data_IF_829442751682
#
_entry.id   IF_829442751682
#
_cell.length_a   1.000
_cell.length_b   1.000
_cell.length_c   1.000
_cell.angle_alpha   90.00
_cell.angle_beta   90.00
_cell.angle_gamma   90.00
#
_symmetry.space_group_name_H-M   'P 1'
#
loop_
_entity.id
_entity.type
_entity.pdbx_description
1 polymer ?
#
# COMPACT_ATOMS: atom_id res chain seq x y z
N UNK A 1 -12.28 0.98 -3.11
CA UNK A 1 -13.04 0.23 -2.45
C UNK A 1 -12.63 0.06 -1.15
N UNK A 2 -13.31 0.89 0.05
CA UNK A 2 -12.99 0.41 1.61
C UNK A 2 -12.99 -0.66 1.94
N UNK A 3 -13.69 -2.14 1.71
CA UNK A 3 -13.32 -3.69 1.82
C UNK A 3 -11.76 -3.94 1.58
N UNK A 4 -11.74 -3.95 0.40
CA UNK A 4 -10.18 -4.10 -0.14
C UNK A 4 -9.01 -3.41 0.85
N UNK A 5 -9.06 -2.25 1.10
CA UNK A 5 -8.03 -1.39 1.78
C UNK A 5 -8.00 -1.89 3.36
N UNK A 6 -9.25 -2.47 3.75
CA UNK A 6 -9.22 -3.54 5.05
C UNK A 6 -8.76 -4.15 4.56
N UNK A 7 -8.88 -5.01 3.90
CA UNK A 7 -8.08 -6.63 3.46
C UNK A 7 -6.24 -6.48 3.67
N UNK A 8 -6.36 -5.50 2.78
CA UNK A 8 -4.84 -5.42 2.88
C UNK A 8 -4.61 -5.50 4.36
N UNK A 9 -4.84 -3.77 5.18
CA UNK A 9 -3.87 -3.27 6.36
C UNK A 9 -4.35 -5.11 6.96
N UNK A 10 -5.06 -5.59 7.23
CA UNK A 10 -5.52 -6.68 7.70
C UNK A 10 -4.25 -8.09 7.63
N UNK A 11 -4.27 -8.30 6.34
CA UNK A 11 -2.95 -9.20 5.74
C UNK A 11 -1.49 -8.59 6.38
N UNK A 12 -1.17 -7.09 5.81
CA UNK A 12 0.08 -6.66 6.34
C UNK A 12 0.35 -6.60 8.05
N UNK A 13 -0.91 -6.44 8.48
CA UNK A 13 -0.97 -6.20 9.71
C UNK A 13 0.17 -4.86 10.10
N UNK A 14 0.09 -3.69 9.21
CA UNK A 14 0.18 -2.62 8.99
C UNK A 14 -0.64 -1.70 9.03
N UNK A 15 -0.87 0.21 9.84
CA UNK A 15 -1.66 0.89 8.80
C UNK A 15 -1.18 0.97 7.44
N UNK A 16 -2.11 1.27 6.87
CA UNK A 16 -2.64 1.39 5.27
C UNK A 16 -3.01 3.12 4.54
N UNK A 17 -2.34 3.64 4.55
CA UNK A 17 -2.77 5.21 3.90
C UNK A 17 -3.39 4.97 2.21
N UNK A 18 -4.43 5.49 2.15
CA UNK A 18 -5.01 5.97 1.16
C UNK A 18 -4.42 7.00 0.66
N UNK A 19 -3.97 6.87 -0.90
CA UNK A 19 -3.07 8.21 -1.15
C UNK A 19 -4.53 9.59 -1.39
N UNK A 20 -4.35 10.68 -1.00
CA UNK A 20 -4.94 12.02 -0.79
C UNK A 20 -5.29 12.50 -2.20
N UNK A 21 -4.61 12.01 -3.40
CA UNK A 21 -4.58 12.38 -5.00
C UNK A 21 -4.68 11.04 -5.68
N UNK A 22 -5.60 10.91 -6.48
CA UNK A 22 -6.29 10.11 -7.95
C UNK A 22 -5.21 9.52 -8.98
N UNK A 23 -4.09 10.49 -9.15
CA UNK A 23 -3.12 10.27 -10.28
C UNK A 23 -2.07 10.13 -9.30
N UNK A 24 -1.56 9.20 -8.90
CA UNK A 24 -0.26 9.43 -8.15
C UNK A 24 1.24 9.02 -8.65
N UNK A 25 0.83 8.19 -10.09
CA UNK A 25 1.82 8.40 -10.71
C UNK A 25 2.19 9.71 -11.65
N UNK A 26 1.27 10.69 -12.35
CA UNK A 26 0.84 11.53 -12.94
C UNK A 26 1.46 12.63 -12.29
N UNK A 27 0.99 12.73 -10.93
CA UNK A 27 1.73 13.36 -9.79
C UNK A 27 2.89 13.66 -9.56
N UNK A 28 3.56 12.15 -9.04
CA UNK A 28 5.48 12.26 -8.96
C UNK A 28 6.31 12.44 -10.14
N UNK A 29 5.54 12.38 -11.31
CA UNK A 29 6.36 13.23 -12.37
C UNK A 29 6.12 14.50 -12.64
N UNK A 30 5.04 14.87 -12.14
CA UNK A 30 4.83 16.71 -12.01
C UNK A 30 5.97 17.39 -11.19
N UNK A 31 6.30 16.43 -9.82
CA UNK A 31 7.05 16.91 -9.13
C UNK A 31 8.52 16.91 -8.98
N UNK A 32 8.79 15.81 -10.16
CA UNK A 32 10.45 15.97 -10.68
C UNK A 32 10.43 16.89 -11.83
N UNK A 33 9.69 16.84 -12.76
CA UNK A 33 9.39 18.08 -13.47
C UNK A 33 9.90 19.78 -12.78
N UNK A 34 9.16 19.84 -11.52
CA UNK A 34 9.22 20.97 -10.80
C UNK A 34 10.20 21.15 -10.39
N UNK A 35 10.96 19.72 -9.52
CA UNK A 35 12.29 19.81 -8.98
C UNK A 35 13.13 19.84 -10.27
N UNK A 36 13.21 19.39 -11.32
CA UNK A 36 14.46 19.92 -12.19
C UNK A 36 13.94 20.84 -12.89
N UNK A 37 13.31 21.97 -12.93
CA UNK A 37 13.05 23.15 -13.14
C UNK A 37 13.43 24.52 -11.95
N UNK A 38 13.96 23.80 -11.12
CA UNK A 38 13.83 24.53 -9.95
C UNK A 38 13.08 25.21 -9.62
N UNK A 39 11.65 25.15 -9.55
CA UNK A 39 10.56 25.49 -9.09
C UNK A 39 10.12 24.81 -7.39
N UNK A 40 11.06 23.20 -7.43
CA UNK A 40 10.68 22.64 -5.70
C UNK A 40 12.17 22.42 -5.42
N UNK A 41 12.79 22.71 -4.70
CA UNK A 41 13.86 22.74 -3.70
C UNK A 41 14.55 21.13 -3.65
N UNK A 42 13.44 20.34 -3.58
CA UNK A 42 13.51 18.73 -3.10
C UNK A 42 12.77 18.16 -3.10
N UNK A 43 12.46 17.01 -3.95
CA UNK A 43 11.30 16.08 -3.78
C UNK A 43 10.92 15.82 -2.22
N UNK A 44 11.24 16.25 -1.16
CA UNK A 44 11.42 16.32 0.14
C UNK A 44 10.34 17.05 0.87
N UNK A 45 10.51 18.13 -0.08
CA UNK A 45 9.75 19.22 0.51
C UNK A 45 8.50 19.30 -0.36
N UNK A 46 8.22 18.21 -1.14
CA UNK A 46 6.60 18.57 -1.70
C UNK A 46 5.89 17.78 -0.17
N UNK A 47 4.63 18.30 -0.22
CA UNK A 47 3.35 18.33 0.76
C UNK A 47 3.93 16.73 1.03
N UNK A 48 3.13 15.95 2.16
CA UNK A 48 2.60 14.89 2.35
C UNK A 48 1.53 14.68 1.99
N UNK A 49 1.34 13.33 0.83
CA UNK A 49 -0.45 12.96 -0.15
C UNK A 49 -0.79 12.03 0.95
N UNK A 50 -1.19 11.65 2.13
CA UNK A 50 -1.54 11.09 2.97
C UNK A 50 -3.29 11.50 2.90
N UNK A 51 -3.82 10.59 2.46
CA UNK A 51 -5.59 10.50 3.04
C UNK A 51 -6.30 9.54 3.89
N UNK A 52 -7.07 9.11 3.99
CA UNK A 52 -7.60 7.89 4.87
C UNK A 52 -6.86 6.69 5.25
N UNK A 53 -6.25 6.68 6.58
CA UNK A 53 -5.39 5.37 7.48
C UNK A 53 -6.64 3.94 7.24
N UNK A 54 -6.15 3.31 7.04
CA UNK A 54 -6.80 2.06 7.54
C UNK A 54 -6.03 0.96 8.95
N UNK A 55 -6.35 0.94 9.46
CA UNK A 55 -5.67 0.30 10.53
C UNK A 55 -6.05 -1.12 10.51
N UNK A 56 -4.80 -1.93 11.18
CA UNK A 56 -5.13 -3.43 11.36
C UNK A 56 -6.19 -3.99 12.20
N UNK A 57 -6.60 -5.09 11.68
CA UNK A 57 -7.25 -6.07 13.01
C UNK A 57 -6.78 -6.86 13.19
N UNK A 58 -6.10 -6.94 14.49
CA UNK A 58 -5.31 -8.16 15.08
C UNK A 58 -6.25 -9.62 15.25
N UNK A 59 -7.36 -9.57 15.03
CA UNK A 59 -8.04 -11.10 15.09
C UNK A 59 -8.48 -11.08 13.60
N UNK A 60 -8.46 -10.43 12.57
CA UNK A 60 -8.34 -10.60 11.04
C UNK A 60 -6.85 -11.41 10.57
N UNK A 61 -6.01 -10.09 11.01
CA UNK A 61 -5.04 -10.59 10.77
C UNK A 61 -4.37 -12.28 11.45
N UNK A 62 -4.51 -12.33 12.43
CA UNK A 62 -4.55 -14.31 12.85
C UNK A 62 -5.20 -15.22 11.59
N UNK A 63 -6.67 -14.60 11.43
CA UNK A 63 -7.43 -15.82 10.26
C UNK A 63 -6.77 -15.51 9.01
N UNK A 64 -5.87 -14.51 8.42
CA UNK A 64 -5.31 -14.40 7.24
C UNK A 64 -3.76 -15.22 7.39
N UNK A 65 -3.22 -15.13 8.50
CA UNK A 65 -2.03 -16.18 8.69
C UNK A 65 -2.16 -17.53 8.66
N UNK A 66 -3.28 -18.21 8.60
CA UNK A 66 -3.92 -19.49 8.89
C UNK A 66 -3.81 -19.56 7.09
N UNK A 67 -4.94 -18.78 6.65
CA UNK A 67 -5.04 -18.65 5.19
C UNK A 67 -4.03 -18.47 4.41
N UNK A 68 -2.70 -17.81 4.57
CA UNK A 68 -1.47 -17.80 4.45
C UNK A 68 -0.64 -19.15 4.13
N UNK A 69 -0.40 -19.87 5.42
CA UNK A 69 -0.08 -21.55 5.91
C UNK A 69 -0.87 -22.25 4.22
N UNK A 70 -1.71 -21.89 4.57
CA UNK A 70 -2.63 -23.06 3.11
C UNK A 70 -2.25 -22.90 2.16
N UNK A 71 -2.58 -21.37 1.49
CA UNK A 71 -2.24 -21.25 0.32
C UNK A 71 -0.31 -21.58 0.21
N UNK A 72 0.32 -21.39 0.90
CA UNK A 72 1.70 -21.73 0.55
C UNK A 72 1.88 -22.94 0.29
N UNK A 73 1.14 -24.07 0.99
CA UNK A 73 0.97 -25.42 1.33
C UNK A 73 0.67 -25.50 -0.21
N UNK A 74 -0.37 -25.21 -0.93
CA UNK A 74 -1.14 -25.37 -2.19
C UNK A 74 -0.10 -24.90 -3.08
N UNK A 75 0.72 -23.40 -3.29
CA UNK A 75 1.81 -23.30 -3.97
C UNK A 75 2.54 -23.85 -4.55
N UNK A 76 3.64 -24.81 -2.76
CA UNK A 76 4.06 -25.75 -2.97
C UNK A 76 3.86 -27.27 -3.83
N UNK A 77 2.90 -27.64 -3.76
CA UNK A 77 2.23 -28.39 -4.41
C UNK A 77 2.18 -28.31 -5.57
N UNK A 78 1.46 -27.09 -6.58
CA UNK A 78 1.59 -26.80 -8.08
C UNK A 78 2.43 -26.36 -8.77
N UNK A 79 3.34 -26.01 -8.07
CA UNK A 79 5.01 -25.03 -8.42
C UNK A 79 6.39 -26.15 -8.33
N UNK A 80 6.07 -27.30 -7.45
CA UNK A 80 6.82 -28.72 -7.60
C UNK A 80 6.30 -30.22 -7.82
N UNK A 81 5.38 -29.74 -8.10
CA UNK A 81 4.49 -30.77 -9.00
C UNK A 81 4.65 -30.86 -10.49
#
# INVERSE_FOLDING_TARGET
SPAWLQIIADVLNRPVAVSGVQEASGRGAALMALEALGNLPGLREAPDFIGQIHRPDKRRHERYQTAMERQKKLYEKVVKG
#
